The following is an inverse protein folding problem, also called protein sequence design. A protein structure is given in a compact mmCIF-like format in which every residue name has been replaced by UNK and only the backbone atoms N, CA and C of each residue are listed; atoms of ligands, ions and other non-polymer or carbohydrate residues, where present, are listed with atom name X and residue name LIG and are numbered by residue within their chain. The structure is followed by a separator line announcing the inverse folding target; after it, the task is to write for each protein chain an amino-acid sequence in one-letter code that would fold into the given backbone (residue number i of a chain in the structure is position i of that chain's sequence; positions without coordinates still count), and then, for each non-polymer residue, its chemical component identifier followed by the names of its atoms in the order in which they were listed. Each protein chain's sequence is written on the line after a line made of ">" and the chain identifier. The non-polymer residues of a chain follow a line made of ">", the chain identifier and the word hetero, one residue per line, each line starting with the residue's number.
data_IF_746592177385
#
_entry.id   IF_746592177385
#
_cell.length_a   1.000
_cell.length_b   1.000
_cell.length_c   1.000
_cell.angle_alpha   90.00
_cell.angle_beta   90.00
_cell.angle_gamma   90.00
#
_symmetry.space_group_name_H-M   'P 1'
#
loop_
_entity.id
_entity.type
_entity.pdbx_description
1 polymer ?
#
# COMPACT_ATOMS: atom_id res chain seq x y z
N UNK A 1 6.93 -28.64 -16.13
CA UNK A 1 6.75 -26.98 -16.05
C UNK A 1 5.74 -26.97 -14.59
N UNK A 2 6.62 -26.51 -13.82
CA UNK A 2 5.71 -25.93 -12.23
C UNK A 2 4.83 -25.05 -12.00
N UNK A 3 3.98 -25.03 -11.36
CA UNK A 3 2.80 -23.73 -11.21
C UNK A 3 3.15 -23.03 -10.19
N UNK A 4 3.71 -21.80 -10.40
CA UNK A 4 4.67 -21.63 -9.31
C UNK A 4 3.28 -20.46 -8.87
N UNK A 5 2.51 -20.19 -7.84
CA UNK A 5 1.57 -19.25 -7.16
C UNK A 5 2.18 -18.35 -5.67
N UNK A 6 1.32 -17.37 -5.58
CA UNK A 6 1.80 -16.74 -4.56
C UNK A 6 1.13 -15.97 -4.12
N UNK A 7 0.68 -15.88 -2.67
CA UNK A 7 0.29 -15.28 -2.13
C UNK A 7 0.79 -13.75 -1.12
N UNK A 8 0.28 -12.66 -1.73
CA UNK A 8 1.51 -11.06 -1.25
C UNK A 8 0.56 -10.58 0.05
N UNK A 9 0.63 -10.41 1.11
CA UNK A 9 -0.33 -9.63 2.11
C UNK A 9 0.44 -8.45 2.91
N UNK A 10 0.37 -7.19 2.76
CA UNK A 10 0.78 -5.92 3.32
C UNK A 10 -0.32 -5.59 4.40
N UNK A 11 0.17 -5.19 4.97
CA UNK A 11 -1.26 -4.36 6.01
C UNK A 11 -0.26 -3.21 7.03
N UNK A 12 -0.60 -1.89 6.69
CA UNK A 12 -0.59 -0.77 6.99
C UNK A 12 -1.25 -0.70 8.76
N UNK A 13 -2.42 -0.76 8.73
CA UNK A 13 -3.12 -0.20 9.56
C UNK A 13 -4.07 -1.36 10.06
N UNK A 14 -3.82 -1.46 11.79
CA UNK A 14 -4.17 -2.76 12.67
C UNK A 14 -5.57 -2.25 13.34
N UNK A 15 -6.85 -2.18 12.58
CA UNK A 15 -7.60 -1.29 13.90
C UNK A 15 -8.01 -2.11 14.89
N UNK A 16 -7.90 -3.15 15.60
CA UNK A 16 -7.78 -3.27 17.24
C UNK A 16 -6.46 -3.36 17.73
N UNK A 17 -5.17 -2.70 17.24
CA UNK A 17 -3.99 -2.38 17.71
C UNK A 17 -3.46 -1.30 16.94
N UNK A 18 -4.03 -0.20 17.28
CA UNK A 18 -3.23 0.82 16.21
C UNK A 18 -1.82 1.53 16.60
N UNK A 19 -1.49 1.25 17.99
CA UNK A 19 -0.18 1.15 18.38
C UNK A 19 1.04 0.57 17.41
N UNK A 20 -0.10 -0.44 16.90
CA UNK A 20 1.25 -1.58 16.16
C UNK A 20 1.23 -1.17 14.16
N UNK A 21 0.30 0.14 14.04
CA UNK A 21 0.25 0.37 12.71
C UNK A 21 2.09 0.72 12.17
N UNK A 22 2.06 0.28 10.89
CA UNK A 22 3.35 0.36 9.77
C UNK A 22 3.14 1.16 8.92
N UNK A 23 3.90 1.18 8.58
CA UNK A 23 4.09 2.40 7.10
C UNK A 23 3.92 2.31 6.26
N UNK A 24 4.80 0.61 6.23
CA UNK A 24 5.27 0.64 4.29
C UNK A 24 5.06 -1.24 4.37
N UNK A 25 4.34 -1.56 4.82
CA UNK A 25 4.61 -3.02 4.68
C UNK A 25 3.20 -3.58 3.00
N UNK A 26 2.44 -2.22 3.15
CA UNK A 26 1.82 -2.39 1.82
C UNK A 26 2.72 -2.01 0.64
N UNK A 27 3.97 -1.57 0.61
CA UNK A 27 4.76 -0.68 -0.19
C UNK A 27 5.46 -2.34 -0.55
N UNK A 28 6.16 -3.09 0.41
CA UNK A 28 6.56 -4.18 0.80
C UNK A 28 6.15 -5.25 0.07
N UNK A 29 4.63 -5.49 0.13
CA UNK A 29 3.80 -6.49 -0.83
C UNK A 29 4.14 -5.77 -2.21
N UNK A 30 3.89 -4.78 -2.62
CA UNK A 30 3.93 -4.06 -3.77
C UNK A 30 5.23 -4.71 -4.65
N UNK A 31 6.28 -4.18 -4.25
CA UNK A 31 7.85 -4.84 -4.45
C UNK A 31 8.03 -6.07 -4.31
N UNK A 32 7.13 -7.05 -3.56
CA UNK A 32 7.32 -8.37 -4.04
C UNK A 32 6.64 -8.86 -5.25
N UNK A 33 5.40 -8.17 -5.48
CA UNK A 33 4.57 -8.46 -6.57
C UNK A 33 5.27 -8.35 -8.03
N UNK A 34 5.94 -7.18 -7.91
CA UNK A 34 6.46 -6.49 -8.86
C UNK A 34 7.99 -7.85 -8.99
N UNK A 35 8.74 -8.04 -8.07
CA UNK A 35 9.22 -9.10 -8.72
C UNK A 35 9.21 -10.35 -8.68
N UNK A 36 8.05 -10.79 -8.25
CA UNK A 36 7.85 -12.01 -8.41
C UNK A 36 7.23 -12.10 -10.21
N UNK A 37 6.47 -11.52 -10.43
CA UNK A 37 6.06 -11.12 -11.92
C UNK A 37 7.37 -11.03 -12.99
N UNK A 38 7.96 -9.85 -12.63
CA UNK A 38 8.94 -9.09 -13.46
C UNK A 38 10.50 -10.07 -13.33
N UNK A 39 10.44 -10.26 -12.35
CA UNK A 39 12.44 -10.65 -11.93
C UNK A 39 11.93 -12.28 -11.56
N UNK A 40 10.88 -13.02 -10.82
CA UNK A 40 10.64 -14.51 -10.98
C UNK A 40 10.32 -14.85 -11.90
N UNK A 41 9.63 -14.97 -12.66
CA UNK A 41 8.69 -15.40 -13.66
C UNK A 41 7.54 -16.30 -13.46
N UNK A 42 7.07 -15.42 -12.25
CA UNK A 42 5.48 -15.68 -11.82
C UNK A 42 4.42 -15.00 -12.83
N UNK A 43 3.53 -15.82 -13.66
CA UNK A 43 2.47 -15.40 -14.39
C UNK A 43 1.06 -14.65 -13.27
N UNK A 44 1.26 -13.37 -14.22
CA UNK A 44 0.54 -12.63 -13.06
C UNK A 44 -0.84 -13.27 -12.31
N UNK A 45 -1.15 -13.90 -13.35
CA UNK A 45 -2.84 -14.34 -12.30
C UNK A 45 -2.79 -15.78 -11.52
N UNK A 46 -1.13 -15.68 -11.66
CA UNK A 46 -1.15 -16.87 -10.32
C UNK A 46 -1.02 -16.11 -9.08
N UNK A 47 -0.24 -14.84 -8.97
CA UNK A 47 -0.16 -14.11 -8.16
C UNK A 47 -1.21 -13.14 -7.08
N UNK A 48 -1.46 -12.91 -6.02
CA UNK A 48 -2.53 -12.81 -5.59
C UNK A 48 -2.21 -11.94 -4.35
N UNK A 49 -2.60 -10.66 -4.74
CA UNK A 49 -2.37 -9.84 -3.45
C UNK A 49 -3.73 -9.33 -2.33
N UNK A 50 -3.16 -9.22 -1.06
CA UNK A 50 -4.32 -8.66 -0.33
C UNK A 50 -3.45 -7.07 0.35
N UNK A 51 -3.77 -6.26 -0.09
CA UNK A 51 -3.24 -5.14 0.92
C UNK A 51 -4.15 -4.48 1.58
N UNK A 52 -3.88 -3.96 2.96
CA UNK A 52 -4.70 -3.25 3.94
C UNK A 52 -5.19 -1.79 2.98
N UNK A 53 -6.27 -1.28 3.25
CA UNK A 53 -6.72 -0.18 2.83
C UNK A 53 -6.12 1.10 3.59
N UNK A 54 -5.20 1.91 3.30
CA UNK A 54 -5.18 2.85 3.66
C UNK A 54 -5.95 3.83 3.62
N UNK A 55 -6.39 4.17 5.28
CA UNK A 55 -7.41 5.61 5.37
C UNK A 55 -6.61 6.95 4.41
N UNK A 56 -7.20 7.66 4.06
CA UNK A 56 -6.70 8.32 3.47
C UNK A 56 -6.58 9.32 4.56
N UNK A 57 -5.86 9.85 5.06
CA UNK A 57 -5.19 11.16 5.86
C UNK A 57 -6.17 12.43 5.39
N UNK A 58 -7.67 12.46 5.61
CA UNK A 58 -8.34 13.89 5.22
C UNK A 58 -7.48 14.61 6.36
N UNK A 59 -6.33 15.64 4.92
CA UNK A 59 -5.62 16.60 5.91
C UNK A 59 -7.32 17.52 5.86
N UNK A 60 -7.44 17.76 7.33
CA UNK A 60 -8.18 19.28 8.03
C UNK A 60 -7.27 20.65 7.87
N UNK A 61 -7.66 21.16 6.57
CA UNK A 61 -6.83 22.45 6.03
C UNK A 61 -7.11 23.13 7.73
N UNK A 62 -5.72 23.52 8.44
CA UNK A 62 -5.75 23.82 9.30
C UNK A 62 -4.37 24.65 9.27
N UNK A 63 -4.32 25.93 8.53
CA UNK A 63 -2.97 27.08 8.47
C UNK A 63 -1.98 26.80 7.62
N UNK A 64 -2.30 27.44 6.68
CA UNK A 64 -1.20 28.82 6.09
C UNK A 64 -1.43 28.90 4.58
N UNK A 65 -1.97 30.71 4.67
CA UNK A 65 -1.24 31.80 4.09
C UNK A 65 -1.32 31.56 2.36
N UNK A 66 -2.81 31.74 1.98
CA UNK A 66 -2.67 32.81 0.97
C UNK A 66 -3.37 34.44 0.63
N UNK A 67 -2.81 35.14 0.29
CA UNK A 67 -3.57 36.54 0.49
C UNK A 67 -4.53 36.60 -0.73
N UNK A 68 -5.38 37.30 -0.70
CA UNK A 68 -5.90 37.66 -1.56
C UNK A 68 -6.86 39.21 -1.22
N UNK A 69 -5.50 40.13 -1.10
CA UNK A 69 -5.98 41.65 -1.64
C UNK A 69 -6.04 42.13 -2.51
N UNK A 70 -7.52 42.35 -2.71
CA UNK A 70 -8.27 43.37 -3.96
C UNK A 70 -9.51 43.53 -3.36
N UNK A 71 -9.98 44.38 -2.51
CA UNK A 71 -10.74 45.56 -3.17
C UNK A 71 -9.61 47.33 -2.89
#
# INVERSE_FOLDING_TARGET
>A
MSRNWALIVGVNQYNHHPDQNLRFAVRDAELMRDFLVNGAGFPENQVICCLGQEQSRNQNTSGLTQLKRVL
#
